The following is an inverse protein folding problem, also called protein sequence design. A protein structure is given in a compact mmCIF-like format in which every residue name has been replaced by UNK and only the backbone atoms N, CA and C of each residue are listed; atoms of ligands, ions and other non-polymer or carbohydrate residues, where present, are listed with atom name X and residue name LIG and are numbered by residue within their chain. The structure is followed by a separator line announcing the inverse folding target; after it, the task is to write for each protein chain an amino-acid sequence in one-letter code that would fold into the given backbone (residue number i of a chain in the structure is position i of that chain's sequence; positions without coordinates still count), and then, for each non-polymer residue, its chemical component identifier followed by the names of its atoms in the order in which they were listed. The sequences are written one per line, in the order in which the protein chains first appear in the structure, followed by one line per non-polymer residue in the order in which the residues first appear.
data_IF_452892231289
#
_entry.id   IF_452892231289
#
_cell.length_a   1.000
_cell.length_b   1.000
_cell.length_c   1.000
_cell.angle_alpha   90.00
_cell.angle_beta   90.00
_cell.angle_gamma   90.00
#
_symmetry.space_group_name_H-M   'P 1'
#
loop_
_entity.id
_entity.type
_entity.pdbx_description
1 polymer ?
#
# COMPACT_ATOMS: atom_id res chain seq x y z
N UNK A 1 -11.01 2.83 6.29
CA UNK A 1 -11.03 3.30 4.69
C UNK A 1 -9.83 2.00 4.48
N UNK A 2 -9.17 1.69 4.55
CA UNK A 2 -7.90 0.21 4.08
C UNK A 2 -8.82 -1.03 4.05
N UNK A 3 -9.57 -1.09 5.41
CA UNK A 3 -10.01 -2.46 5.47
C UNK A 3 -11.67 -2.70 4.73
N UNK A 4 -12.09 -1.66 3.96
CA UNK A 4 -12.93 -1.97 3.21
C UNK A 4 -12.81 -1.41 1.85
N UNK A 5 -11.77 -0.80 1.37
CA UNK A 5 -10.90 -0.44 0.24
C UNK A 5 -10.00 -2.21 -0.09
N UNK A 6 -9.05 -2.54 0.74
CA UNK A 6 -8.83 -3.39 0.34
C UNK A 6 -8.71 -4.62 -0.60
N UNK A 7 -10.25 -5.11 -0.09
CA UNK A 7 -10.57 -6.58 -0.57
C UNK A 7 -10.84 -6.45 -2.09
N UNK A 8 -11.38 -5.01 -2.58
CA UNK A 8 -12.21 -4.58 -3.62
C UNK A 8 -10.27 -4.62 -4.73
N UNK A 9 -9.38 -3.86 -4.16
CA UNK A 9 -8.01 -3.43 -5.04
C UNK A 9 -7.42 -4.79 -5.14
N UNK A 10 -7.26 -6.23 -4.27
CA UNK A 10 -6.44 -7.32 -4.59
C UNK A 10 -7.48 -8.08 -5.58
N UNK A 11 -8.72 -7.86 -5.14
CA UNK A 11 -9.94 -8.93 -7.01
C UNK A 11 -9.23 -7.68 -8.42
N UNK A 12 -9.07 -7.23 -8.22
CA UNK A 12 -8.15 -6.18 -9.49
C UNK A 12 -6.50 -6.63 -9.50
N UNK A 13 -6.32 -7.31 -8.81
CA UNK A 13 -4.25 -7.34 -8.83
C UNK A 13 -3.92 -6.63 -8.72
N UNK A 14 -4.08 -5.59 -7.69
CA UNK A 14 -3.78 -4.34 -7.66
C UNK A 14 -3.24 -4.80 -5.85
N UNK A 15 -1.92 -5.32 -5.87
CA UNK A 15 -1.05 -5.38 -4.65
C UNK A 15 -0.24 -4.70 -3.90
N UNK A 16 -0.01 -3.31 -4.71
CA UNK A 16 0.72 -2.11 -4.51
C UNK A 16 0.07 -0.65 -4.50
N UNK A 17 -0.75 -0.39 -3.82
CA UNK A 17 -1.00 0.96 -3.80
C UNK A 17 -0.85 2.49 -3.42
N UNK A 18 -0.96 3.35 -3.91
CA UNK A 18 -0.77 4.74 -2.49
C UNK A 18 -2.72 5.24 -2.47
N UNK A 19 -2.91 5.60 -1.54
CA UNK A 19 -4.22 6.50 -1.10
C UNK A 19 -3.89 7.94 -0.46
N UNK A 20 -4.43 8.99 -1.19
CA UNK A 20 -4.73 10.05 -0.66
C UNK A 20 -5.91 10.58 0.09
N UNK A 21 -5.72 10.67 1.49
CA UNK A 21 -7.00 11.27 2.41
C UNK A 21 -6.95 12.41 2.78
N UNK A 22 -7.92 13.29 2.78
CA UNK A 22 -8.39 14.69 3.44
C UNK A 22 -9.42 14.57 4.29
N UNK A 23 -9.39 15.02 5.30
CA UNK A 23 -9.99 15.42 6.37
C UNK A 23 -10.81 13.99 6.25
N UNK A 24 -10.23 12.63 6.44
CA UNK A 24 -10.36 11.45 6.37
C UNK A 24 -11.43 10.81 5.02
N UNK A 25 -11.55 11.54 4.32
CA UNK A 25 -12.10 11.34 3.06
C UNK A 25 -11.39 10.82 1.83
N UNK A 26 -11.41 9.84 1.64
CA UNK A 26 -10.38 9.28 -0.03
C UNK A 26 -10.79 10.06 -1.04
N UNK A 27 -9.37 10.86 -1.80
CA UNK A 27 -9.55 11.32 -2.79
C UNK A 27 -8.69 10.36 -4.45
N UNK A 28 -7.95 9.92 -3.83
CA UNK A 28 -7.56 9.66 -5.17
C UNK A 28 -6.79 8.44 -4.81
N UNK A 29 -6.81 7.28 -5.83
CA UNK A 29 -5.69 6.02 -5.27
C UNK A 29 -4.87 5.92 -6.60
N UNK A 30 -3.66 5.96 -6.62
CA UNK A 30 -2.12 5.91 -7.44
C UNK A 30 -1.82 4.26 -7.67
N UNK A 31 -2.44 4.00 -8.37
CA UNK A 31 -2.07 2.26 -8.97
C UNK A 31 -0.75 1.75 -9.90
N UNK A 32 -0.11 2.95 -10.28
CA UNK A 32 1.05 2.78 -11.01
C UNK A 32 1.94 3.00 -10.49
N UNK A 33 2.68 4.09 -10.15
CA UNK A 33 3.77 3.87 -8.89
C UNK A 33 3.49 4.80 -7.97
N UNK A 34 3.38 4.52 -6.78
CA UNK A 34 3.12 5.21 -5.51
C UNK A 34 4.34 5.38 -4.87
N UNK A 35 4.49 5.95 -4.30
CA UNK A 35 5.68 6.90 -3.73
C UNK A 35 5.51 7.05 -2.36
N UNK A 36 6.68 7.37 -1.06
CA UNK A 36 6.43 7.85 0.02
C UNK A 36 6.92 6.10 0.60
N UNK A 37 7.42 4.94 0.39
CA UNK A 37 8.36 4.17 0.77
C UNK A 37 9.23 4.21 1.86
N UNK A 38 10.05 5.02 1.13
CA UNK A 38 11.15 5.17 2.05
C UNK A 38 10.87 6.58 3.20
N UNK A 39 9.99 7.47 3.06
CA UNK A 39 9.68 8.40 4.18
C UNK A 39 9.27 7.28 5.31
N UNK A 40 7.99 6.84 4.71
CA UNK A 40 7.69 5.51 5.94
C UNK A 40 8.43 5.21 6.76
N UNK A 41 9.53 4.48 6.11
CA UNK A 41 10.32 3.30 6.45
C UNK A 41 11.27 4.40 7.75
N UNK A 42 11.61 5.46 7.40
CA UNK A 42 11.97 6.02 8.23
C UNK A 42 11.43 7.05 9.12
N UNK A 43 10.30 7.07 9.09
CA UNK A 43 9.21 7.60 9.91
C UNK A 43 8.71 6.22 11.04
N UNK A 44 8.20 5.20 10.55
CA UNK A 44 8.01 4.31 11.61
C UNK A 44 8.85 2.73 12.04
N UNK A 45 10.42 3.50 11.53
CA UNK A 45 11.16 2.28 11.65
C UNK A 45 10.98 1.52 11.23
N UNK A 46 10.59 1.18 9.86
CA UNK A 46 10.08 -0.53 9.21
C UNK A 46 11.16 -0.99 7.80
N UNK A 47 10.56 -1.69 7.27
CA UNK A 47 11.34 -2.50 5.68
C UNK A 47 10.00 -2.76 5.18
N UNK A 48 9.03 -1.95 4.83
CA UNK A 48 8.06 -2.40 3.98
C UNK A 48 8.43 -2.58 2.69
N UNK A 49 9.77 -2.62 1.88
CA UNK A 49 10.25 -3.14 0.71
C UNK A 49 10.21 -4.31 0.82
N UNK A 50 10.37 -5.20 1.83
CA UNK A 50 10.70 -6.48 2.03
C UNK A 50 9.43 -6.89 2.17
N UNK A 51 8.55 -6.37 2.85
CA UNK A 51 7.29 -7.19 3.19
C UNK A 51 6.44 -7.11 1.41
N UNK A 52 6.23 -5.80 0.72
CA UNK A 52 6.09 -6.00 -0.39
C UNK A 52 6.48 -6.81 -1.43
N UNK A 53 8.04 -7.19 -0.88
CA UNK A 53 8.28 -8.24 -1.78
C UNK A 53 8.29 -9.84 -1.45
N UNK A 54 7.97 -9.94 -0.10
CA UNK A 54 7.36 -10.91 0.57
C UNK A 54 6.28 -11.43 -0.07
N UNK A 55 5.18 -10.26 0.08
CA UNK A 55 4.05 -10.77 -0.74
C UNK A 55 3.91 -10.86 -2.20
N UNK A 56 4.51 -10.45 -3.01
CA UNK A 56 4.53 -10.80 -4.81
C UNK A 56 5.42 -11.47 -4.78
N UNK A 57 6.29 -12.24 -3.93
CA UNK A 57 6.86 -13.83 -4.14
C UNK A 57 5.81 -14.76 -3.40
N UNK A 58 4.96 -14.59 -2.91
CA UNK A 58 4.01 -15.19 -1.88
C UNK A 58 4.86 -16.12 -0.94
N UNK A 59 5.81 -15.61 -0.22
CA UNK A 59 6.06 -16.08 0.82
C UNK A 59 5.43 -15.96 2.05
N UNK A 60 5.82 -16.77 2.69
CA UNK A 60 4.70 -17.25 4.39
C UNK A 60 5.07 -16.01 5.24
N UNK A 61 3.94 -14.95 5.59
CA UNK A 61 4.12 -14.13 6.26
C UNK A 61 4.15 -14.48 7.89
#
# INVERSE_FOLDING_TARGET
ICDELGPELRKHGQVFVGIDVIDGLLTEINVTSPTGLQQANRLYNRRLEAELLDCVEGAPA
#
